data_IF_605571188699
#
_entry.id   IF_605571188699
#
_cell.length_a   1.000
_cell.length_b   1.000
_cell.length_c   1.000
_cell.angle_alpha   90.00
_cell.angle_beta   90.00
_cell.angle_gamma   90.00
#
_symmetry.space_group_name_H-M   'P 1'
#
loop_
_entity.id
_entity.type
_entity.pdbx_description
1 polymer ?
#
# COMPACT_ATOMS: atom_id res chain seq x y z
N UNK A 1 -0.86 -0.91 22.76
CA UNK A 1 -0.78 -1.20 20.90
C UNK A 1 -1.66 -2.57 20.49
N UNK A 2 -3.05 -2.22 19.76
CA UNK A 2 -3.76 -3.49 18.76
C UNK A 2 -3.10 -3.91 17.97
N UNK A 3 -3.56 -5.06 17.54
CA UNK A 3 -3.24 -5.62 16.43
C UNK A 3 -4.45 -5.57 15.88
N UNK A 4 -3.87 -6.02 14.56
CA UNK A 4 -4.41 -5.30 13.24
C UNK A 4 -4.42 -6.35 12.16
N UNK A 5 -3.87 -6.76 12.35
CA UNK A 5 -3.47 -8.38 11.42
C UNK A 5 -2.58 -9.00 12.17
N UNK A 6 -3.47 -10.53 11.99
CA UNK A 6 -2.93 -11.78 12.24
C UNK A 6 -2.81 -12.90 11.07
N UNK A 7 -1.45 -13.53 10.90
CA UNK A 7 -1.26 -14.56 9.87
C UNK A 7 -0.98 -15.24 10.74
N UNK A 8 -1.37 -16.59 10.63
CA UNK A 8 -1.47 -18.10 10.96
C UNK A 8 -0.69 -19.46 10.04
N UNK A 9 0.60 -19.67 10.51
CA UNK A 9 1.00 -20.79 9.28
C UNK A 9 0.58 -20.84 7.97
N UNK A 10 0.70 -19.27 7.02
CA UNK A 10 0.62 -19.14 5.63
C UNK A 10 1.76 -20.21 5.40
N UNK A 11 1.58 -21.03 4.27
CA UNK A 11 2.05 -21.43 3.19
C UNK A 11 1.47 -21.57 2.10
N UNK A 12 2.55 -20.95 0.81
CA UNK A 12 2.21 -20.55 -0.72
C UNK A 12 3.29 -21.44 -1.20
N UNK A 13 2.77 -21.46 -2.31
CA UNK A 13 3.81 -22.46 -3.26
C UNK A 13 2.89 -22.59 -4.78
N UNK A 14 4.29 -22.23 -5.95
CA UNK A 14 3.89 -21.79 -7.07
C UNK A 14 4.45 -22.94 -8.18
N UNK A 15 3.59 -23.65 -9.22
CA UNK A 15 4.05 -24.68 -9.82
C UNK A 15 5.27 -24.89 -9.95
N UNK A 16 6.39 -23.65 -9.74
CA UNK A 16 7.88 -23.50 -10.19
C UNK A 16 8.40 -23.97 -8.69
N UNK A 17 8.19 -23.17 -7.11
CA UNK A 17 8.99 -22.87 -6.57
C UNK A 17 7.86 -22.89 -5.18
N UNK A 18 8.51 -23.25 -3.86
CA UNK A 18 7.77 -22.98 -2.88
C UNK A 18 8.08 -21.41 -2.62
N UNK A 19 7.45 -20.59 -2.05
CA UNK A 19 7.75 -19.29 -1.95
C UNK A 19 7.58 -19.24 -0.12
N UNK A 20 6.92 -19.80 0.85
CA UNK A 20 6.75 -19.47 1.93
C UNK A 20 6.03 -20.80 2.39
N UNK A 21 6.77 -20.80 3.81
CA UNK A 21 6.21 -22.54 4.73
C UNK A 21 5.96 -21.98 6.33
N UNK A 22 4.64 -22.37 6.69
CA UNK A 22 4.22 -21.71 7.79
C UNK A 22 4.68 -20.26 8.46
N UNK A 23 4.42 -19.51 7.51
CA UNK A 23 4.47 -18.37 8.04
C UNK A 23 3.47 -17.54 9.36
N UNK A 24 4.09 -17.16 10.32
CA UNK A 24 3.21 -16.86 11.40
C UNK A 24 3.62 -15.65 12.16
N UNK A 25 2.85 -14.44 11.87
CA UNK A 25 3.40 -12.97 12.22
C UNK A 25 1.98 -11.65 12.54
N UNK A 26 2.27 -10.88 13.00
CA UNK A 26 0.86 -10.09 13.32
C UNK A 26 1.96 -8.62 12.99
N UNK A 27 0.77 -7.86 12.75
CA UNK A 27 0.99 -6.39 12.85
C UNK A 27 0.09 -5.16 13.69
N UNK A 28 0.65 -4.58 14.15
CA UNK A 28 0.49 -3.64 15.34
C UNK A 28 0.37 -2.53 14.73
N UNK A 29 -1.01 -1.66 15.49
CA UNK A 29 -0.77 -0.62 15.51
C UNK A 29 0.36 0.42 15.59
N UNK A 30 0.67 1.16 14.97
CA UNK A 30 1.97 2.57 14.68
C UNK A 30 3.12 1.60 14.18
N UNK A 31 2.76 0.26 13.79
CA UNK A 31 4.16 -0.24 12.99
C UNK A 31 4.14 0.23 11.50
N UNK A 32 5.10 0.29 11.36
CA UNK A 32 5.91 1.15 9.69
C UNK A 32 7.24 0.17 9.35
N UNK A 33 6.57 -0.90 8.68
CA UNK A 33 7.40 -2.25 7.82
C UNK A 33 7.67 -1.95 6.90
N UNK A 34 9.31 -2.26 6.97
CA UNK A 34 10.09 -1.93 5.59
C UNK A 34 9.69 -3.43 4.90
N UNK A 35 9.79 -4.33 3.91
CA UNK A 35 9.57 -5.53 3.79
C UNK A 35 11.05 -5.80 2.76
N UNK A 36 11.78 -6.27 2.83
CA UNK A 36 12.75 -6.60 2.07
C UNK A 36 13.35 -8.18 1.74
N UNK A 37 14.01 -7.79 0.61
CA UNK A 37 14.44 -9.59 0.49
C UNK A 37 14.26 -9.43 -0.78
N UNK A 38 15.17 -10.26 -1.99
CA UNK A 38 16.11 -10.58 -2.81
C UNK A 38 15.24 -10.99 -4.13
N UNK A 39 15.13 -10.48 -5.67
CA UNK A 39 13.70 -10.69 -6.28
C UNK A 39 13.21 -11.99 -6.62
N UNK A 40 11.91 -11.86 -6.61
CA UNK A 40 12.10 -13.02 -6.71
C UNK A 40 11.24 -14.19 -5.00
N UNK A 41 11.94 -13.41 -4.17
CA UNK A 41 11.36 -13.90 -2.61
C UNK A 41 10.01 -14.04 -2.34
N UNK A 42 8.97 -13.52 -3.18
CA UNK A 42 7.89 -13.54 -2.90
C UNK A 42 6.75 -12.37 -2.44
N UNK A 43 8.18 -11.13 -1.82
CA UNK A 43 7.73 -9.91 -1.67
C UNK A 43 5.73 -9.69 -1.72
N UNK A 44 5.83 -9.37 -2.93
CA UNK A 44 4.50 -8.71 -4.19
C UNK A 44 3.54 -9.99 -3.82
N UNK A 45 3.66 -11.58 -3.83
CA UNK A 45 2.92 -12.46 -3.54
C UNK A 45 2.04 -12.68 -1.77
N UNK A 46 3.55 -12.25 -0.88
CA UNK A 46 2.63 -12.14 0.15
C UNK A 46 1.85 -10.89 0.62
N UNK A 47 2.50 -10.22 -0.12
CA UNK A 47 0.87 -8.77 0.28
C UNK A 47 -0.43 -9.22 -0.66
N UNK A 48 -0.59 -10.11 -1.94
CA UNK A 48 -1.52 -10.34 -2.33
C UNK A 48 -1.99 -11.34 -1.55
N UNK A 49 -1.58 -12.39 -0.70
CA UNK A 49 -2.08 -13.20 -0.07
C UNK A 49 -2.74 -12.26 0.84
N UNK A 50 -2.15 -11.71 1.40
CA UNK A 50 -2.64 -10.12 2.98
C UNK A 50 -3.61 -9.74 2.67
N UNK A 51 -3.91 -9.25 1.31
CA UNK A 51 -4.76 -8.26 0.74
C UNK A 51 -6.11 -9.43 0.12
N UNK A 52 -5.85 -10.39 0.09
CA UNK A 52 -6.97 -11.44 -0.62
C UNK A 52 -7.01 -11.52 -2.33
N UNK A 53 -6.01 -10.75 -2.77
CA UNK A 53 -5.94 -10.64 -4.35
C UNK A 53 -5.52 -12.66 -4.79
N UNK A 54 -4.96 -12.90 -4.08
CA UNK A 54 -4.75 -14.01 -4.16
C UNK A 54 -5.06 -15.16 -3.23
N UNK A 55 -5.85 -16.20 -3.97
CA UNK A 55 -6.71 -17.46 -2.91
C UNK A 55 -5.61 -17.83 -1.91
N UNK A 56 -5.57 -18.03 -0.56
CA UNK A 56 -5.33 -18.87 0.50
C UNK A 56 -5.62 -20.46 0.45
N UNK A 57 -4.16 -21.05 0.50
CA UNK A 57 -4.30 -22.19 0.41
C UNK A 57 -3.77 -23.36 1.49
N UNK A 58 -3.19 -22.36 2.54
CA UNK A 58 -2.72 -23.01 3.47
C UNK A 58 -2.82 -21.98 4.67
N UNK A 59 -3.21 -22.02 5.83
CA UNK A 59 -3.28 -21.16 7.01
C UNK A 59 -4.25 -20.29 7.05
N UNK A 60 -3.80 -19.41 8.35
CA UNK A 60 -5.04 -18.59 8.45
C UNK A 60 -4.77 -16.91 8.44
N UNK A 61 -5.54 -15.68 7.46
CA UNK A 61 -4.99 -14.63 7.69
C UNK A 61 -6.13 -13.69 8.03
N UNK A 62 -6.08 -13.26 9.34
CA UNK A 62 -7.24 -12.26 10.08
C UNK A 62 -6.96 -10.52 10.31
N UNK A 63 -7.72 -10.01 9.87
CA UNK A 63 -7.75 -8.60 10.09
C UNK A 63 -8.38 -8.17 11.92
N UNK A 64 -8.19 -7.19 12.50
CA UNK A 64 -9.63 -7.06 13.62
C UNK A 64 -10.42 -6.36 13.00
N UNK A 65 -11.22 -6.50 13.90
CA UNK A 65 -12.78 -6.09 13.45
C UNK A 65 -13.05 -4.94 12.61
N UNK A 66 -12.08 -3.72 12.89
CA UNK A 66 -12.14 -2.54 12.71
C UNK A 66 -11.16 -1.67 12.20
N UNK A 67 -10.45 -2.80 11.31
CA UNK A 67 -9.07 -2.60 10.68
C UNK A 67 -9.76 -2.41 9.13
N UNK A 68 -9.43 -1.29 8.65
CA UNK A 68 -9.57 -1.06 6.98
C UNK A 68 -7.92 -1.20 6.24
N UNK A 69 -8.13 -1.83 5.90
CA UNK A 69 -6.67 -1.64 4.87
C UNK A 69 -6.60 -1.01 3.33
N UNK A 70 -6.38 -1.18 2.93
CA UNK A 70 -5.87 -0.87 1.53
C UNK A 70 -4.60 -1.44 0.54
N UNK A 71 -5.02 -1.96 -0.26
CA UNK A 71 -3.70 -2.24 -0.99
C UNK A 71 -3.59 -0.93 -2.15
N UNK A 72 -2.29 -0.07 -2.11
CA UNK A 72 -1.79 0.58 -3.62
C UNK A 72 -1.56 -0.04 -4.49
N UNK A 73 -2.04 0.03 -5.79
CA UNK A 73 -1.71 -0.70 -6.61
C UNK A 73 -0.30 0.39 -7.67
N UNK A 74 0.43 -0.51 -8.21
CA UNK A 74 0.96 -0.14 -9.24
C UNK A 74 0.85 0.85 -10.12
N UNK A 75 -0.59 0.39 -11.18
CA UNK A 75 -1.52 1.38 -11.85
C UNK A 75 -2.84 1.02 -11.90
N UNK A 76 -3.56 2.59 -12.20
CA UNK A 76 -4.51 2.65 -11.97
C UNK A 76 -5.53 1.02 -12.99
N UNK A 77 -6.56 0.79 -12.24
CA UNK A 77 -7.33 -0.34 -13.19
C UNK A 77 -8.08 0.25 -14.46
N UNK A 78 -7.85 -0.72 -15.22
CA UNK A 78 -8.12 -0.58 -16.93
C UNK A 78 -9.28 -0.13 -17.30
N UNK A 79 -10.55 -0.32 -16.19
CA UNK A 79 -11.52 0.44 -16.07
C UNK A 79 -12.01 1.85 -15.57
N UNK A 80 -10.53 2.04 -14.88
CA UNK A 80 -10.34 3.44 -14.80
C UNK A 80 -9.46 4.47 -15.52
N UNK A 81 -9.28 3.92 -17.09
CA UNK A 81 -8.35 4.92 -18.37
C UNK A 81 -8.90 5.80 -18.58
N UNK A 82 -10.57 6.16 -18.40
CA UNK A 82 -10.90 7.04 -19.18
C UNK A 82 -12.11 7.75 -18.02
N UNK A 83 -11.25 8.27 -17.06
CA UNK A 83 -12.42 9.25 -16.25
C UNK A 83 -11.31 10.35 -15.78
N UNK A 84 -11.72 11.22 -14.94
CA UNK A 84 -10.94 12.11 -14.24
C UNK A 84 -10.84 11.93 -13.37
N UNK A 85 -9.87 12.42 -12.84
CA UNK A 85 -9.03 12.37 -11.31
C UNK A 85 -9.67 12.57 -10.28
N UNK A 86 -10.79 13.58 -10.08
CA UNK A 86 -11.45 13.26 -9.27
C UNK A 86 -12.98 11.67 -8.79
N UNK A 87 -12.76 11.76 -10.03
CA UNK A 87 -13.72 10.41 -10.51
C UNK A 87 -12.88 8.55 -9.81
N UNK A 88 -11.47 9.03 -10.19
CA UNK A 88 -10.67 8.20 -10.20
C UNK A 88 -10.65 8.07 -8.34
N UNK A 89 -10.43 9.01 -7.80
CA UNK A 89 -9.96 9.21 -6.23
C UNK A 89 -11.64 8.43 -5.76
N UNK A 90 -13.06 8.87 -6.31
CA UNK A 90 -14.34 8.37 -5.35
C UNK A 90 -14.14 7.03 -5.97
N UNK A 91 -13.59 6.33 -7.33
CA UNK A 91 -14.03 5.14 -7.76
C UNK A 91 -13.73 3.61 -6.16
N UNK A 92 -13.06 3.95 -5.58
CA UNK A 92 -13.04 3.56 -4.24
C UNK A 92 -14.53 3.20 -3.06
N UNK A 93 -15.05 4.56 -3.73
CA UNK A 93 -16.18 4.27 -2.90
C UNK A 93 -17.67 3.71 -3.52
N UNK A 94 -18.21 3.21 -2.30
CA UNK A 94 -19.82 3.00 -2.96
C UNK A 94 -20.54 4.26 -3.90
N UNK A 95 -21.15 3.77 -5.29
CA UNK A 95 -21.60 4.77 -6.18
C UNK A 95 -22.44 5.80 -5.18
N UNK A 96 -23.08 5.20 -4.24
CA UNK A 96 -24.22 5.98 -3.21
C UNK A 96 -23.67 7.50 -2.75
N UNK A 97 -22.65 6.98 -2.09
CA UNK A 97 -21.54 7.96 -1.53
C UNK A 97 -20.82 8.72 -2.39
N UNK A 98 -20.20 8.40 -3.30
CA UNK A 98 -19.52 8.95 -4.11
C UNK A 98 -19.84 10.85 -4.15
N UNK A 99 -21.39 11.03 -4.41
CA UNK A 99 -22.24 12.81 -4.79
C UNK A 99 -21.80 13.03 -3.38
N UNK A 100 -22.08 12.39 -2.19
CA UNK A 100 -21.82 13.10 -1.03
C UNK A 100 -20.01 13.44 -0.20
N UNK A 101 -19.26 12.29 -0.89
CA UNK A 101 -18.02 12.58 -0.62
C UNK A 101 -16.90 13.34 -1.10
N UNK A 102 -17.62 13.77 -1.90
CA UNK A 102 -16.73 14.49 -3.57
C UNK A 102 -15.91 15.59 -2.34
N UNK A 103 -16.68 16.33 -1.76
CA UNK A 103 -15.60 17.52 -0.66
C UNK A 103 -14.80 16.63 -0.38
N UNK A 104 -14.50 16.14 0.54
CA UNK A 104 -13.81 15.12 1.17
C UNK A 104 -12.35 14.90 -0.22
N UNK A 105 -12.55 14.00 -1.01
CA UNK A 105 -11.91 14.14 -2.29
C UNK A 105 -11.58 15.27 -2.78
N UNK A 106 -12.08 16.22 -2.92
CA UNK A 106 -11.63 17.62 -3.15
C UNK A 106 -10.38 17.80 -2.34
N UNK A 107 -10.34 18.01 -0.90
CA UNK A 107 -9.81 18.11 0.11
C UNK A 107 -8.71 17.16 0.12
N UNK A 108 -8.43 15.61 -0.23
CA UNK A 108 -7.67 15.13 -0.40
C UNK A 108 -6.46 15.32 -1.33
N UNK A 109 -7.47 15.42 -2.42
CA UNK A 109 -6.69 15.96 -3.42
C UNK A 109 -5.84 16.88 -3.59
N UNK A 110 -6.00 17.80 -2.81
CA UNK A 110 -5.06 19.21 -2.21
C UNK A 110 -3.77 19.27 -1.44
N UNK A 111 -4.20 18.00 -1.10
CA UNK A 111 -3.00 17.73 0.09
C UNK A 111 -2.36 17.07 -0.53
N UNK A 112 -2.52 16.03 -1.80
CA UNK A 112 -1.68 15.49 -2.13
C UNK A 112 -1.13 16.23 -3.66
N UNK A 113 -1.43 17.81 -3.36
CA UNK A 113 -0.81 18.45 -4.33
C UNK A 113 -1.21 18.97 -5.94
N UNK A 114 -2.92 18.02 -5.88
CA UNK A 114 -3.35 18.86 -6.83
C UNK A 114 -3.78 19.82 -7.00
N UNK A 115 -4.00 20.59 -8.20
CA UNK A 115 -5.05 21.80 -8.11
C UNK A 115 -6.43 21.97 -8.71
N UNK A 116 -7.17 22.46 -8.26
CA UNK A 116 -8.48 22.46 -8.97
C UNK A 116 -8.59 22.05 -10.12
N UNK A 117 -8.11 22.85 -10.81
CA UNK A 117 -8.39 22.57 -12.34
C UNK A 117 -8.32 21.27 -12.92
N UNK A 118 -7.18 20.46 -12.45
CA UNK A 118 -6.54 18.81 -12.21
C UNK A 118 -7.93 18.29 -12.03
N UNK A 119 -8.79 19.01 -11.37
CA UNK A 119 -10.03 17.48 -10.67
C UNK A 119 -10.80 17.20 -12.26
N UNK A 120 -11.18 17.80 -13.25
CA UNK A 120 -11.91 16.89 -13.91
C UNK A 120 -10.94 16.97 -15.57
N UNK A 121 -9.64 16.94 -15.24
CA UNK A 121 -8.92 16.44 -16.32
C UNK A 121 -8.43 14.76 -16.09
N UNK A 122 -9.05 14.25 -17.38
CA UNK A 122 -8.66 12.79 -17.61
C UNK A 122 -6.77 12.51 -17.01
N UNK A 123 -6.95 11.40 -16.68
CA UNK A 123 -6.38 10.80 -15.89
C UNK A 123 -4.60 10.48 -16.52
N UNK A 124 -5.73 9.90 -17.83
CA UNK A 124 -4.24 9.50 -19.16
C UNK A 124 -3.32 10.78 -19.15
N UNK A 125 -3.79 12.55 -18.43
CA UNK A 125 -2.54 13.46 -19.28
C UNK A 125 -1.82 13.58 -17.65
N UNK A 126 -1.47 12.70 -16.50
CA UNK A 126 -1.08 12.57 -15.45
C UNK A 126 0.47 12.49 -15.77
N UNK A 127 1.38 12.99 -15.19
CA UNK A 127 2.44 12.40 -15.07
C UNK A 127 2.59 11.25 -14.21
N UNK A 128 3.94 10.38 -14.21
CA UNK A 128 4.02 9.19 -13.87
C UNK A 128 3.87 9.70 -12.10
N UNK A 129 4.32 10.84 -11.46
CA UNK A 129 4.32 11.44 -9.86
C UNK A 129 2.86 11.25 -9.90
N UNK A 130 2.42 12.42 -10.71
CA UNK A 130 0.97 12.87 -10.06
C UNK A 130 -0.03 11.33 -10.21
N UNK A 131 0.45 10.17 -11.01
CA UNK A 131 -0.65 8.64 -10.87
C UNK A 131 -0.27 8.47 -9.68
N UNK A 132 0.85 8.09 -9.03
CA UNK A 132 1.40 7.27 -7.92
C UNK A 132 0.51 8.35 -6.60
N UNK A 133 0.61 9.75 -6.89
CA UNK A 133 0.12 10.51 -5.67
C UNK A 133 -1.33 9.92 -5.69
N UNK A 134 -2.08 10.07 -7.07
CA UNK A 134 -3.67 9.92 -7.34
C UNK A 134 -4.06 8.35 -6.66
N UNK A 135 -2.96 7.07 -6.93
CA UNK A 135 -3.32 5.81 -6.21
C UNK A 135 -3.48 5.83 -4.73
N UNK A 136 -2.65 6.84 -4.26
CA UNK A 136 -2.08 7.13 -3.11
C UNK A 136 -4.10 7.65 -2.35
N UNK A 137 -4.67 8.71 -3.24
CA UNK A 137 -5.66 9.62 -2.91
C UNK A 137 -6.37 8.57 -3.08
N UNK A 138 -7.08 6.98 -3.92
CA UNK A 138 -7.68 6.64 -4.19
C UNK A 138 -7.84 5.35 -2.78
N UNK A 139 -6.86 5.07 -2.20
CA UNK A 139 -6.26 4.27 -1.24
C UNK A 139 -7.04 4.95 -0.13
N UNK A 140 -6.59 6.10 0.36
CA UNK A 140 -6.71 6.66 1.41
C UNK A 140 -8.48 7.59 1.49
N UNK A 141 -9.37 7.29 0.42
CA UNK A 141 -10.79 7.98 0.79
C UNK A 141 -11.46 6.77 1.73
N UNK A 142 -11.01 5.77 1.72
CA UNK A 142 -11.37 4.58 2.65
C UNK A 142 -10.71 5.19 3.96
N UNK A 143 -10.01 5.35 4.21
CA UNK A 143 -9.28 6.01 5.99
C UNK A 143 -8.96 4.88 6.27
N UNK A 144 -7.91 4.27 5.29
CA UNK A 144 -7.52 2.78 6.31
C UNK A 144 -6.30 3.08 7.23
N UNK A 145 -6.75 1.90 8.32
CA UNK A 145 -5.58 1.88 9.37
C UNK A 145 -4.33 1.45 9.24
N UNK A 146 -3.96 0.68 7.48
CA UNK A 146 -3.13 -0.47 7.65
C UNK A 146 -2.94 -0.15 5.75
N UNK A 147 -1.84 0.33 5.09
CA UNK A 147 -1.43 0.41 3.68
C UNK A 147 -0.79 -0.57 3.25
N UNK A 148 -0.62 -1.31 2.57
CA UNK A 148 0.16 -2.13 1.84
C UNK A 148 0.92 -1.48 0.30
N UNK A 149 1.94 -1.44 0.33
CA UNK A 149 2.53 -1.05 -1.08
C UNK A 149 3.56 -1.63 -1.50
N UNK A 150 3.27 -1.78 -2.82
CA UNK A 150 4.46 -2.60 -3.52
C UNK A 150 5.19 -1.83 -4.70
N UNK A 151 6.39 -1.39 -4.12
CA UNK A 151 7.58 -0.33 -5.11
C UNK A 151 6.80 0.87 -5.67
N UNK A 152 6.64 1.21 -4.54
CA UNK A 152 6.03 2.72 -5.35
C UNK A 152 6.71 3.58 -5.36
N UNK A 153 7.70 3.86 -5.64
CA UNK A 153 8.66 4.45 -5.82
C UNK A 153 9.46 4.42 -7.11
N UNK A 154 9.20 3.47 -7.53
CA UNK A 154 9.94 2.80 -8.91
C UNK A 154 9.40 3.87 -10.14
N UNK A 155 10.11 3.97 -10.87
CA UNK A 155 10.50 4.64 -11.96
C UNK A 155 9.87 6.27 -11.72
N UNK A 156 10.02 6.64 -10.38
CA UNK A 156 9.73 8.07 -9.41
C UNK A 156 10.82 9.11 -9.60
N UNK A 157 10.65 10.25 -10.28
CA UNK A 157 11.64 11.64 -10.32
C UNK A 157 11.93 11.61 -8.62
N UNK A 158 13.12 12.51 -8.61
CA UNK A 158 13.40 13.02 -6.92
C UNK A 158 12.54 13.47 -6.41
N UNK A 159 12.04 14.54 -6.58
CA UNK A 159 10.99 15.44 -6.65
C UNK A 159 9.66 14.60 -5.78
N UNK A 160 9.66 13.67 -6.69
CA UNK A 160 8.42 12.79 -6.17
C UNK A 160 8.47 11.50 -4.95
N UNK A 161 9.76 11.08 -5.03
CA UNK A 161 10.75 10.07 -3.88
C UNK A 161 10.35 11.06 -2.90
N UNK A 162 11.17 12.73 -3.03
CA UNK A 162 11.13 13.07 -1.70
C UNK A 162 9.70 13.36 -1.09
N UNK A 163 8.66 13.84 -2.06
CA UNK A 163 7.22 13.82 -1.75
C UNK A 163 6.86 12.91 -0.73
N UNK A 164 7.07 11.88 -1.12
CA UNK A 164 6.45 10.51 -0.85
C UNK A 164 7.51 10.15 0.09
N UNK A 165 8.17 10.57 0.74
CA UNK A 165 8.97 10.42 1.89
C UNK A 165 8.52 10.76 3.03
N UNK A 166 7.86 12.73 2.48
CA UNK A 166 7.64 13.43 3.48
C UNK A 166 6.22 12.98 4.03
N UNK A 167 5.28 12.77 2.91
CA UNK A 167 3.94 12.21 3.06
C UNK A 167 4.34 10.97 4.52
N UNK A 168 4.68 9.66 4.06
CA UNK A 168 4.71 8.61 5.15
C UNK A 168 5.60 9.69 6.14
N UNK A 169 6.26 10.34 6.69
CA UNK A 169 6.74 11.18 7.81
C UNK A 169 5.27 11.12 8.58
N UNK A 170 4.61 11.67 7.84
CA UNK A 170 3.51 12.68 8.27
C UNK A 170 2.30 11.62 9.12
N UNK A 171 2.15 10.80 8.23
CA UNK A 171 1.01 9.71 7.46
C UNK A 171 0.97 8.77 9.79
N UNK A 172 -0.10 8.92 10.29
CA UNK A 172 -0.42 8.31 11.48
C UNK A 172 -0.61 7.01 11.35
N UNK A 173 -1.15 6.67 10.28
CA UNK A 173 -1.22 4.74 9.93
C UNK A 173 -0.02 4.16 10.02
N UNK A 174 -0.61 3.04 10.35
CA UNK A 174 0.60 1.58 10.07
C UNK A 174 0.86 1.02 8.43
N UNK A 175 1.93 0.53 8.08
CA UNK A 175 1.85 0.05 7.02
C UNK A 175 3.05 -0.68 6.19
N UNK A 176 2.48 -1.58 5.57
CA UNK A 176 3.87 -2.39 4.83
C UNK A 176 4.35 -1.80 3.57
N UNK A 177 5.64 -1.77 3.43
CA UNK A 177 6.25 -0.89 2.27
C UNK A 177 7.28 -1.94 1.47
N UNK A 178 6.95 -2.34 1.15
CA UNK A 178 8.06 -3.05 -0.26
C UNK A 178 8.61 -2.03 -1.23
N UNK A 179 10.23 -1.69 -1.15
CA UNK A 179 11.11 -1.24 -1.36
C UNK A 179 12.38 -1.58 -1.48
N UNK A 180 13.25 -1.14 -2.65
CA UNK A 180 14.28 -1.12 -3.30
C UNK A 180 15.39 0.29 -2.81
N UNK A 181 14.24 1.27 -2.45
CA UNK A 181 14.95 2.48 -1.74
C UNK A 181 15.27 2.21 -0.61
N UNK A 182 16.72 2.13 -0.06
CA UNK A 182 17.01 1.93 0.97
C UNK A 182 16.83 3.34 1.97
N UNK A 183 17.21 4.90 1.26
CA UNK A 183 17.65 5.97 1.92
C UNK A 183 15.40 6.08 2.34
N UNK A 184 14.30 5.82 1.38
CA UNK A 184 13.22 5.79 1.54
C UNK A 184 12.95 5.09 2.81
N UNK A 185 13.36 3.58 2.60
CA UNK A 185 13.06 2.64 3.81
C UNK A 185 12.92 3.06 5.28
N UNK A 186 14.59 3.57 5.56
CA UNK A 186 15.61 3.80 6.65
C UNK A 186 14.61 5.56 7.20
N UNK A 187 14.31 6.28 6.33
CA UNK A 187 13.58 7.30 7.11
C UNK A 187 12.16 7.36 7.33
N UNK A 188 11.43 6.56 7.08
CA UNK A 188 10.03 6.26 6.60
C UNK A 188 9.28 5.06 7.75
N UNK A 189 10.48 3.88 7.67
CA UNK A 189 10.31 2.80 9.08
C UNK A 189 10.34 2.78 10.18
N UNK A 190 10.13 1.77 11.17
CA UNK A 190 10.67 1.40 12.58
C UNK A 190 11.10 -0.11 12.59
N UNK A 191 10.41 -0.85 11.56
CA UNK A 191 10.57 -2.13 11.81
C UNK A 191 10.95 -2.86 10.20
N UNK A 192 11.91 -3.73 10.21
CA UNK A 192 12.46 -4.16 9.23
C UNK A 192 12.05 -6.02 9.14
N UNK A 193 11.16 -6.20 7.82
CA UNK A 193 11.24 -7.53 7.86
C UNK A 193 12.31 -7.74 6.71
N UNK A 194 12.61 -9.53 6.87
CA UNK A 194 13.33 -9.95 5.61
C UNK A 194 12.85 -11.11 5.76
N UNK A 195 12.31 -11.53 3.81
CA UNK A 195 12.02 -12.39 3.31
C UNK A 195 12.89 -13.46 2.85
N UNK A 196 13.43 -14.04 3.36
CA UNK A 196 14.11 -15.16 2.70
C UNK A 196 14.13 -16.48 3.46
N UNK A 197 14.50 -17.46 2.26
CA UNK A 197 14.52 -18.93 2.60
C UNK A 197 13.15 -19.35 3.32
N UNK A 198 12.17 -18.90 2.35
CA UNK A 198 10.96 -19.72 2.75
C UNK A 198 10.03 -19.03 4.30
N UNK A 199 11.19 -17.90 4.42
CA UNK A 199 10.82 -17.58 6.15
C UNK A 199 10.79 -15.89 6.42
N UNK A 200 10.05 -15.64 7.28
CA UNK A 200 10.12 -14.21 7.59
C UNK A 200 10.76 -13.92 9.08
N UNK A 201 11.80 -13.29 8.70
CA UNK A 201 12.79 -12.49 9.86
C UNK A 201 12.21 -11.23 10.00
N UNK A 202 12.08 -10.53 11.56
CA UNK A 202 11.79 -9.45 12.02
C UNK A 202 13.06 -8.57 12.76
N UNK A 203 13.18 -6.79 12.18
CA UNK A 203 14.33 -6.81 13.40
C UNK A 203 13.47 -5.21 13.27
N UNK A 204 13.47 -4.95 14.97
CA UNK A 204 13.05 -3.14 15.34
C UNK A 204 14.40 -2.49 14.66
N UNK A 205 14.20 -1.94 14.00
CA UNK A 205 15.19 -0.52 13.57
C UNK A 205 15.43 0.37 15.37
N UNK A 206 16.42 0.21 15.62
CA UNK A 206 16.66 0.99 16.91
C UNK A 206 16.03 2.11 16.73
N UNK A 207 15.38 3.30 17.44
CA UNK A 207 14.65 4.50 17.52
C UNK A 207 15.50 5.66 17.45
#
# INVERSE_FOLDING_TARGET
MSTLLSVQSVSYETSIKKLFKNLSFSIQSGERIGLIGHNGSGKSTLLHLITQQLPLSHGNISFANHCIYAYIEQHLPNNLSDVTVLEAVLSKLPEEKRMMESWRAEILLAELGFQESQYHQNVNTLSGGQHTRLLLGRALMNQPDLLFLDEPSNHLDLPTILWLTQFFKNWRGSFVLVSHDQNLLDQVTNTTWILRDESLHYFQLPC
#
